data_IF_910442069258
#
_entry.id   IF_910442069258
#
_cell.length_a   1.000
_cell.length_b   1.000
_cell.length_c   1.000
_cell.angle_alpha   90.00
_cell.angle_beta   90.00
_cell.angle_gamma   90.00
#
_symmetry.space_group_name_H-M   'P 1'
#
loop_
_entity.id
_entity.type
_entity.pdbx_description
1 polymer ?
#
# COMPACT_ATOMS: atom_id res chain seq x y z
N UNK A 1 -6.32 -1.01 30.64
CA UNK A 1 -7.29 -1.52 29.65
C UNK A 1 -7.52 -1.67 28.83
N UNK A 2 -7.58 -2.14 28.16
CA UNK A 2 -7.53 -2.75 26.15
C UNK A 2 -8.00 -0.91 25.86
N UNK A 3 -7.54 0.10 24.70
CA UNK A 3 -8.26 0.96 24.39
C UNK A 3 -9.66 0.35 23.78
N UNK A 4 -10.54 1.50 23.78
CA UNK A 4 -12.14 1.50 23.44
C UNK A 4 -12.61 2.73 22.80
N UNK A 5 -13.58 2.78 22.05
CA UNK A 5 -13.48 4.42 21.17
C UNK A 5 -14.23 5.32 22.83
N UNK A 6 -14.84 4.59 23.56
CA UNK A 6 -15.51 5.20 24.86
C UNK A 6 -14.52 6.22 25.82
N UNK A 7 -13.12 5.32 25.95
CA UNK A 7 -11.65 5.80 26.59
C UNK A 7 -11.45 7.21 25.55
N UNK A 8 -11.31 7.17 24.68
CA UNK A 8 -10.92 8.09 23.49
C UNK A 8 -11.60 9.69 23.05
N UNK A 9 -12.22 9.52 24.12
CA UNK A 9 -13.51 10.75 23.97
C UNK A 9 -12.34 12.65 23.90
N UNK A 10 -11.37 12.77 24.78
CA UNK A 10 -10.94 13.69 23.97
C UNK A 10 -10.05 14.03 22.99
N UNK A 11 -9.44 12.43 22.37
CA UNK A 11 -9.00 12.94 20.73
C UNK A 11 -10.43 12.81 19.57
N UNK A 12 -11.48 12.73 20.22
CA UNK A 12 -12.70 13.31 19.17
C UNK A 12 -12.92 14.51 19.44
N UNK A 13 -12.76 14.34 20.84
CA UNK A 13 -12.86 16.15 21.14
C UNK A 13 -12.01 18.03 20.10
N UNK A 14 -10.66 16.90 20.22
CA UNK A 14 -9.92 17.51 19.09
C UNK A 14 -10.20 18.08 17.78
N UNK A 15 -11.20 17.95 16.99
CA UNK A 15 -12.23 18.23 16.07
C UNK A 15 -12.68 19.42 15.98
N UNK A 16 -11.88 20.51 15.66
CA UNK A 16 -12.76 22.43 15.29
C UNK A 16 -13.64 22.51 14.33
N UNK A 17 -14.38 21.30 13.38
CA UNK A 17 -15.51 21.21 12.64
C UNK A 17 -14.54 22.25 11.33
N UNK A 18 -13.71 22.20 11.34
CA UNK A 18 -13.32 23.33 10.15
C UNK A 18 -13.49 23.16 8.77
N UNK A 19 -13.70 22.16 8.11
CA UNK A 19 -13.95 21.34 6.98
C UNK A 19 -12.66 21.14 5.97
N UNK A 20 -11.91 21.78 6.42
CA UNK A 20 -10.71 20.90 5.17
C UNK A 20 -10.47 19.56 4.83
N UNK A 21 -10.76 18.70 6.02
CA UNK A 21 -10.92 17.53 5.52
C UNK A 21 -11.80 16.64 4.42
N UNK A 22 -12.59 18.07 4.41
CA UNK A 22 -14.23 17.58 3.21
C UNK A 22 -13.67 17.33 1.72
N UNK A 23 -12.41 17.92 1.19
CA UNK A 23 -12.24 17.87 -0.30
C UNK A 23 -11.27 16.80 -0.04
N UNK A 24 -11.01 16.38 0.65
CA UNK A 24 -9.73 15.17 0.70
C UNK A 24 -10.42 13.65 0.88
N UNK A 25 -11.55 14.05 1.27
CA UNK A 25 -12.24 13.04 1.22
C UNK A 25 -12.49 11.89 0.19
N UNK A 26 -12.46 10.87 -0.13
CA UNK A 26 -13.01 10.27 -1.60
C UNK A 26 -14.23 9.87 -1.10
N UNK A 27 -14.71 9.26 0.02
CA UNK A 27 -15.99 8.80 0.12
C UNK A 27 -16.93 10.14 0.26
N UNK A 28 -16.79 11.23 0.98
CA UNK A 28 -17.84 12.46 0.73
C UNK A 28 -17.64 13.01 -0.77
N UNK A 29 -16.70 13.13 -1.07
CA UNK A 29 -16.49 14.24 -2.85
C UNK A 29 -17.41 13.40 -3.38
N UNK A 30 -17.61 11.98 -3.35
CA UNK A 30 -18.44 11.51 -4.65
C UNK A 30 -20.11 10.95 -3.72
N UNK A 31 -19.79 11.12 -2.73
CA UNK A 31 -21.51 10.59 -1.95
C UNK A 31 -21.96 12.64 -1.61
N UNK A 32 -21.46 13.43 -1.34
CA UNK A 32 -21.87 14.84 -0.92
C UNK A 32 -22.69 14.40 0.34
N UNK A 33 -22.87 13.30 1.03
CA UNK A 33 -23.30 13.45 2.81
C UNK A 33 -22.46 13.79 3.97
N UNK A 34 -22.64 14.72 4.23
CA UNK A 34 -21.49 15.08 5.53
C UNK A 34 -21.68 13.69 6.41
N UNK A 35 -22.45 13.09 7.06
CA UNK A 35 -22.14 11.49 8.05
C UNK A 35 -21.03 10.99 7.16
N UNK A 36 -20.91 11.05 5.90
CA UNK A 36 -19.60 10.37 4.85
C UNK A 36 -18.46 11.25 5.14
N UNK A 37 -18.37 11.88 5.67
CA UNK A 37 -17.41 12.90 5.68
C UNK A 37 -16.12 12.70 7.22
N UNK A 38 -14.66 12.77 7.45
CA UNK A 38 -13.97 12.47 8.44
C UNK A 38 -15.08 12.89 9.43
N UNK A 39 -15.29 14.66 9.28
CA UNK A 39 -16.18 15.32 10.72
C UNK A 39 -17.04 14.55 10.89
N UNK A 40 -18.17 14.34 10.17
CA UNK A 40 -19.17 13.86 10.41
C UNK A 40 -18.99 12.94 10.93
N UNK A 41 -18.02 11.62 10.88
CA UNK A 41 -18.01 10.60 10.91
C UNK A 41 -17.20 10.28 12.52
N UNK A 42 -16.17 11.35 13.22
CA UNK A 42 -16.44 11.49 14.21
C UNK A 42 -17.40 12.55 15.14
N UNK A 43 -18.47 13.41 14.54
CA UNK A 43 -19.59 14.09 15.21
C UNK A 43 -20.38 12.00 15.64
N UNK A 44 -20.10 11.42 14.54
CA UNK A 44 -21.20 9.59 15.11
C UNK A 44 -20.59 9.04 16.06
N UNK A 45 -19.49 9.19 15.88
CA UNK A 45 -18.48 8.42 16.96
C UNK A 45 -18.46 9.31 18.66
N UNK A 46 -18.27 10.46 18.66
CA UNK A 46 -18.99 11.11 19.80
C UNK A 46 -20.03 10.89 19.96
N UNK A 47 -21.37 11.39 19.37
CA UNK A 47 -22.59 10.51 20.03
C UNK A 47 -22.66 8.77 20.68
N UNK A 48 -21.89 8.39 20.03
CA UNK A 48 -21.86 6.85 20.36
C UNK A 48 -21.17 6.71 22.01
N UNK A 49 -19.98 7.75 21.67
CA UNK A 49 -19.50 7.70 23.60
C UNK A 49 -20.23 8.60 24.53
N UNK A 50 -20.73 9.51 24.15
CA UNK A 50 -22.02 10.06 24.92
C UNK A 50 -23.13 9.77 24.93
N UNK A 51 -23.79 8.06 24.36
CA UNK A 51 -24.68 7.67 24.84
C UNK A 51 -26.06 7.98 23.48
N UNK A 52 -25.68 8.94 23.45
CA UNK A 52 -27.09 9.96 22.11
C UNK A 52 -26.75 8.74 20.72
N UNK A 53 -26.42 8.38 20.69
CA UNK A 53 -26.60 7.40 19.65
C UNK A 53 -26.13 6.11 19.96
N UNK A 54 -26.76 4.67 19.10
CA UNK A 54 -26.13 3.50 19.68
C UNK A 54 -26.01 3.11 18.52
N UNK A 55 -24.76 2.38 18.90
CA UNK A 55 -23.18 1.19 17.64
C UNK A 55 -23.72 0.70 17.20
N UNK A 56 -25.01 -0.12 17.00
CA UNK A 56 -25.77 -1.19 16.44
C UNK A 56 -26.75 -0.59 15.79
N UNK A 57 -27.07 1.36 15.50
CA UNK A 57 -27.91 1.97 14.73
C UNK A 57 -27.29 1.89 13.56
N UNK A 58 -28.18 1.51 12.31
CA UNK A 58 -27.99 1.36 10.63
C UNK A 58 -27.26 3.00 10.39
N UNK A 59 -27.42 4.50 10.90
CA UNK A 59 -26.64 5.48 10.59
C UNK A 59 -25.39 5.54 11.21
N UNK A 60 -24.81 4.41 12.27
CA UNK A 60 -23.45 4.95 12.59
C UNK A 60 -22.53 3.52 11.94
N UNK A 61 -23.28 2.19 11.53
CA UNK A 61 -22.58 1.48 11.10
C UNK A 61 -22.31 1.41 9.58
N UNK A 62 -23.35 2.15 8.80
CA UNK A 62 -23.28 2.63 7.44
C UNK A 62 -22.36 3.55 7.13
N UNK A 63 -21.93 4.48 7.75
CA UNK A 63 -21.31 5.64 7.49
C UNK A 63 -19.63 5.20 8.09
N UNK A 64 -19.43 4.28 9.30
CA UNK A 64 -18.03 4.34 9.47
C UNK A 64 -17.68 3.17 8.30
N UNK A 65 -18.11 1.74 8.13
CA UNK A 65 -18.08 1.34 6.98
C UNK A 65 -17.79 1.46 5.79
N UNK A 66 -18.65 2.47 5.13
CA UNK A 66 -18.19 3.27 3.94
C UNK A 66 -17.07 4.18 3.97
N UNK A 67 -16.22 3.99 5.13
CA UNK A 67 -14.58 4.70 5.60
C UNK A 67 -13.72 3.96 4.66
N UNK A 68 -12.90 4.09 3.72
CA UNK A 68 -11.54 3.50 3.11
C UNK A 68 -10.94 3.47 3.49
N UNK A 69 -10.59 4.12 4.95
CA UNK A 69 -9.66 4.29 5.71
C UNK A 69 -8.36 4.96 5.29
N UNK A 70 -8.33 5.58 4.26
CA UNK A 70 -6.73 5.99 3.36
C UNK A 70 -6.27 6.97 4.44
N UNK A 71 -6.71 7.76 5.39
CA UNK A 71 -6.21 8.87 6.28
C UNK A 71 -5.41 10.48 5.54
N UNK A 72 -6.60 10.38 4.44
CA UNK A 72 -5.82 11.55 3.49
C UNK A 72 -6.49 12.84 4.33
N UNK A 73 -7.44 12.71 5.20
CA UNK A 73 -8.10 13.95 6.26
C UNK A 73 -7.16 13.98 7.24
N UNK A 74 -6.18 12.99 7.81
CA UNK A 74 -5.48 13.80 8.57
C UNK A 74 -3.97 14.46 8.01
N UNK A 75 -3.71 14.48 7.33
CA UNK A 75 -2.44 15.29 6.64
C UNK A 75 -2.83 16.96 6.17
N UNK A 76 -4.09 16.76 6.26
CA UNK A 76 -5.37 17.95 6.27
C UNK A 76 -5.00 18.73 7.07
N UNK A 77 -5.91 17.91 8.29
CA UNK A 77 -5.88 17.98 9.70
C UNK A 77 -4.95 19.57 10.44
N UNK A 78 -5.83 20.69 10.64
CA UNK A 78 -4.27 21.36 11.30
C UNK A 78 -4.63 21.18 13.08
N UNK A 79 -5.87 21.00 13.73
CA UNK A 79 -5.97 20.46 14.77
C UNK A 79 -5.24 19.15 14.97
N UNK A 80 -4.79 18.33 14.23
CA UNK A 80 -4.07 16.88 14.22
C UNK A 80 -4.97 15.95 14.45
N UNK A 81 -6.24 15.66 13.82
CA UNK A 81 -6.99 14.61 14.66
C UNK A 81 -6.60 13.52 13.96
N UNK A 82 -6.18 12.35 14.92
CA UNK A 82 -5.46 10.97 14.90
C UNK A 82 -6.93 10.14 14.29
N UNK A 83 -6.97 10.44 12.49
CA UNK A 83 -8.26 9.90 12.69
C UNK A 83 -8.71 8.59 12.35
N UNK A 84 -7.42 7.70 11.98
CA UNK A 84 -7.08 5.80 11.90
C UNK A 84 -7.66 5.00 13.10
N UNK A 85 -6.79 5.63 13.93
CA UNK A 85 -6.91 4.94 15.49
C UNK A 85 -8.41 5.11 15.62
N UNK A 86 -8.87 6.62 15.69
CA UNK A 86 -9.89 6.36 16.25
C UNK A 86 -11.35 5.98 15.10
N UNK A 87 -10.74 5.51 13.90
CA UNK A 87 -11.69 4.57 12.84
C UNK A 87 -12.10 3.35 13.22
N UNK A 88 -10.55 3.10 13.48
CA UNK A 88 -10.18 1.01 14.09
C UNK A 88 -10.83 0.83 15.45
N UNK A 89 -10.95 1.67 16.29
CA UNK A 89 -12.07 1.91 17.50
C UNK A 89 -13.37 1.62 17.21
N UNK A 90 -13.65 2.39 16.28
CA UNK A 90 -15.54 2.90 16.19
C UNK A 90 -15.74 1.60 15.29
N UNK A 91 -14.61 0.92 14.40
CA UNK A 91 -15.11 -0.22 13.71
C UNK A 91 -14.81 -1.69 14.47
N UNK A 92 -14.24 -1.48 15.47
CA UNK A 92 -14.32 -2.55 16.48
C UNK A 92 -15.69 -2.39 17.65
N UNK A 93 -15.77 -1.13 18.18
CA UNK A 93 -17.21 -1.06 18.37
C UNK A 93 -18.47 -1.18 17.69
N UNK A 94 -18.17 -0.75 16.34
CA UNK A 94 -19.91 -1.15 15.52
C UNK A 94 -19.86 -3.01 14.89
N UNK A 95 -18.32 -3.61 14.84
CA UNK A 95 -18.80 -4.81 14.87
C UNK A 95 -19.03 -5.99 16.27
N UNK A 96 -18.97 -5.00 17.34
CA UNK A 96 -19.25 -5.61 18.79
C UNK A 96 -20.43 -5.65 18.74
N UNK A 97 -21.32 -4.56 18.04
CA UNK A 97 -22.38 -4.06 18.40
C UNK A 97 -23.22 -5.03 17.75
N UNK A 98 -23.14 -5.46 16.35
CA UNK A 98 -24.03 -6.30 14.97
C UNK A 98 -23.33 -7.64 14.77
N UNK A 99 -22.10 -8.00 14.81
CA UNK A 99 -21.18 -9.05 14.53
C UNK A 99 -20.71 -8.91 13.34
N UNK A 100 -19.69 -9.68 13.18
CA UNK A 100 -19.61 -9.50 11.48
C UNK A 100 -19.59 -10.42 10.63
N UNK A 101 -20.00 -9.82 9.63
CA UNK A 101 -20.60 -11.04 8.33
C UNK A 101 -19.77 -12.42 8.51
N UNK A 102 -20.56 -13.39 7.55
CA UNK A 102 -19.48 -14.65 7.56
C UNK A 102 -18.05 -14.60 6.36
N UNK A 103 -18.74 -13.81 5.54
CA UNK A 103 -17.56 -13.49 4.68
C UNK A 103 -16.22 -12.88 5.17
N UNK A 104 -16.85 -11.93 6.08
CA UNK A 104 -15.23 -11.12 6.40
C UNK A 104 -14.70 -12.38 7.68
N UNK A 105 -15.68 -12.90 8.33
CA UNK A 105 -14.79 -14.15 9.05
C UNK A 105 -14.00 -14.72 8.50
N UNK A 106 -14.25 -15.97 7.66
CA UNK A 106 -13.88 -17.18 6.78
C UNK A 106 -12.30 -15.95 6.44
N UNK A 107 -12.27 -14.69 5.63
CA UNK A 107 -11.41 -14.11 5.40
C UNK A 107 -10.29 -13.75 6.67
N UNK A 108 -10.38 -13.24 6.97
CA UNK A 108 -9.75 -13.00 8.49
C UNK A 108 -9.45 -14.26 9.08
N UNK A 109 -10.17 -15.41 9.27
CA UNK A 109 -9.82 -16.41 10.14
C UNK A 109 -8.71 -17.20 8.86
N UNK A 110 -8.69 -16.92 7.69
CA UNK A 110 -7.31 -17.75 6.67
C UNK A 110 -6.35 -16.58 6.61
N UNK A 111 -6.35 -15.32 7.20
CA UNK A 111 -5.14 -14.41 7.08
C UNK A 111 -4.29 -14.64 8.79
N UNK A 112 -5.42 -15.06 9.80
CA UNK A 112 -5.09 -15.00 10.56
C UNK A 112 -4.06 -16.18 10.80
N UNK A 113 -4.42 -17.45 10.23
CA UNK A 113 -3.70 -18.70 10.18
C UNK A 113 -2.39 -18.99 9.22
N UNK A 114 -1.23 -19.08 9.10
CA UNK A 114 -0.51 -19.01 8.00
C UNK A 114 -0.29 -20.21 7.46
N UNK A 115 -0.80 -21.35 7.74
CA UNK A 115 -0.96 -22.48 7.12
C UNK A 115 -2.10 -22.47 6.06
N UNK A 116 -3.42 -21.95 6.60
CA UNK A 116 -4.33 -21.63 5.55
C UNK A 116 -4.16 -20.45 4.63
N UNK A 117 -3.64 -19.62 5.14
CA UNK A 117 -3.21 -18.33 4.08
C UNK A 117 -2.10 -19.24 2.68
N UNK A 118 -1.00 -19.81 3.56
CA UNK A 118 -0.10 -20.59 2.59
C UNK A 118 -0.84 -21.30 1.17
N UNK A 119 -2.33 -22.50 2.18
CA UNK A 119 -2.88 -23.20 0.85
C UNK A 119 -3.56 -22.34 0.55
N UNK A 120 -4.71 -21.11 0.98
CA UNK A 120 -4.65 -20.12 0.13
C UNK A 120 -3.92 -19.60 -1.57
N UNK A 121 -2.88 -19.12 -0.74
CA UNK A 121 -2.25 -18.52 -2.06
C UNK A 121 -1.42 -19.33 -2.87
N UNK A 122 -1.53 -20.85 -2.38
CA UNK A 122 -0.64 -21.67 -3.30
C UNK A 122 -2.02 -21.83 -4.82
N UNK A 123 -3.29 -22.12 -3.80
CA UNK A 123 -4.64 -22.11 -4.62
C UNK A 123 -4.23 -20.95 -5.64
N UNK A 124 -4.69 -19.67 -5.26
CA UNK A 124 -4.50 -18.65 -6.23
C UNK A 124 -3.20 -18.64 -7.54
N UNK A 125 -2.47 -19.26 -6.78
CA UNK A 125 -1.21 -19.38 -7.67
C UNK A 125 -1.45 -20.08 -8.99
N UNK A 126 -2.42 -21.61 -8.50
CA UNK A 126 -3.06 -22.35 -9.38
C UNK A 126 -3.65 -21.99 -10.56
N UNK A 127 -4.26 -21.27 -10.17
CA UNK A 127 -5.71 -20.37 -10.85
C UNK A 127 -5.21 -19.62 -11.63
N UNK A 128 -4.04 -18.70 -11.31
CA UNK A 128 -3.52 -17.79 -12.32
C UNK A 128 -2.80 -18.07 -13.04
N UNK A 129 -2.70 -19.72 -12.94
CA UNK A 129 -1.70 -19.95 -14.09
C UNK A 129 -2.21 -20.82 -15.17
N UNK A 130 -3.70 -21.26 -14.94
CA UNK A 130 -4.42 -21.47 -15.93
C UNK A 130 -5.46 -20.58 -16.64
N UNK A 131 -4.58 -19.42 -16.74
CA UNK A 131 -5.30 -17.85 -17.47
C UNK A 131 -6.83 -18.02 -17.23
N UNK A 132 -7.29 -18.42 -16.88
CA UNK A 132 -9.08 -18.63 -16.34
C UNK A 132 -9.46 -17.26 -15.97
N UNK A 133 -8.74 -16.40 -14.84
CA UNK A 133 -9.31 -15.46 -14.11
C UNK A 133 -8.78 -14.24 -15.35
N UNK A 134 -7.83 -14.27 -15.87
CA UNK A 134 -7.60 -13.24 -17.43
C UNK A 134 -8.73 -13.21 -17.98
N UNK A 135 -9.35 -14.57 -18.43
CA UNK A 135 -10.51 -14.74 -19.09
C UNK A 135 -11.99 -14.49 -18.79
N UNK A 136 -11.97 -14.88 -17.13
CA UNK A 136 -13.43 -14.34 -17.04
C UNK A 136 -13.50 -13.14 -16.50
N UNK A 137 -12.19 -12.19 -16.13
CA UNK A 137 -12.40 -10.85 -15.93
C UNK A 137 -12.44 -10.15 -17.68
N UNK A 138 -12.04 -10.62 -18.50
CA UNK A 138 -12.75 -10.29 -20.03
C UNK A 138 -13.98 -10.61 -20.39
N UNK A 139 -14.76 -11.65 -20.02
CA UNK A 139 -15.92 -11.96 -21.08
C UNK A 139 -17.21 -11.82 -19.70
N UNK A 140 -17.08 -12.13 -18.07
CA UNK A 140 -17.85 -12.16 -17.30
C UNK A 140 -18.53 -10.67 -17.34
N UNK A 141 -19.87 -10.30 -17.81
CA UNK A 141 -20.68 -9.28 -17.98
C UNK A 141 -20.58 -8.21 -16.43
N UNK A 142 -20.53 -6.85 -16.63
CA UNK A 142 -20.60 -5.92 -15.72
C UNK A 142 -22.04 -6.09 -14.50
N UNK A 143 -22.55 -7.25 -14.41
CA UNK A 143 -23.97 -7.37 -13.78
C UNK A 143 -23.70 -7.05 -12.40
N UNK A 144 -24.40 -6.67 -11.78
CA UNK A 144 -24.47 -6.30 -10.49
C UNK A 144 -23.84 -7.39 -9.57
N UNK A 145 -24.42 -8.40 -9.69
CA UNK A 145 -23.64 -9.75 -9.22
C UNK A 145 -22.94 -10.78 -8.98
N UNK A 146 -21.98 -10.18 -11.11
CA UNK A 146 -20.71 -10.53 -11.34
C UNK A 146 -20.00 -9.69 -10.67
N UNK A 147 -20.19 -8.33 -10.66
CA UNK A 147 -19.15 -7.57 -10.65
C UNK A 147 -18.36 -7.72 -9.27
N UNK A 148 -18.47 -8.71 -8.25
CA UNK A 148 -17.20 -9.16 -7.13
C UNK A 148 -16.35 -10.25 -8.14
N UNK A 149 -16.97 -10.95 -8.63
CA UNK A 149 -16.62 -12.65 -9.20
C UNK A 149 -15.50 -11.52 -10.65
N UNK A 150 -15.89 -10.75 -11.05
CA UNK A 150 -15.05 -10.10 -11.73
C UNK A 150 -13.91 -9.47 -11.53
N UNK A 151 -13.96 -8.57 -10.53
CA UNK A 151 -13.11 -7.80 -9.63
C UNK A 151 -12.14 -8.63 -8.91
N UNK A 152 -12.39 -9.72 -8.96
CA UNK A 152 -11.34 -10.84 -8.04
C UNK A 152 -10.58 -11.65 -8.95
N UNK A 153 -11.19 -11.72 -10.42
CA UNK A 153 -10.49 -12.51 -10.99
C UNK A 153 -9.64 -11.54 -11.48
N UNK A 154 -10.19 -9.68 -12.11
CA UNK A 154 -9.00 -9.44 -12.44
C UNK A 154 -7.72 -8.91 -11.48
N UNK A 155 -8.15 -9.32 -10.25
CA UNK A 155 -6.68 -8.55 -9.46
C UNK A 155 -6.33 -9.97 -9.31
N UNK A 156 -6.39 -11.29 -9.33
CA UNK A 156 -5.90 -12.46 -9.23
C UNK A 156 -5.22 -12.43 -10.79
N UNK A 157 -5.69 -11.90 -11.79
CA UNK A 157 -4.90 -11.53 -13.11
C UNK A 157 -4.06 -10.78 -13.15
N UNK A 158 -4.05 -9.51 -12.34
CA UNK A 158 -3.00 -7.97 -12.71
C UNK A 158 -1.51 -8.78 -11.10
N UNK A 159 -2.30 -9.51 -10.45
CA UNK A 159 -0.82 -10.17 -9.62
C UNK A 159 0.13 -11.22 -10.34
N UNK A 160 0.04 -11.30 -12.27
CA UNK A 160 0.76 -12.13 -12.56
C UNK A 160 2.08 -11.55 -12.89
N UNK A 161 3.01 -12.30 -13.04
CA UNK A 161 4.25 -11.54 -13.40
C UNK A 161 4.33 -10.92 -14.74
N UNK A 162 4.74 -9.86 -15.23
CA UNK A 162 4.60 -8.70 -16.64
C UNK A 162 5.67 -9.73 -17.22
N UNK A 163 5.04 -10.35 -18.36
CA UNK A 163 5.74 -11.12 -19.15
C UNK A 163 6.05 -10.06 -20.51
N UNK A 164 5.38 -9.05 -20.89
CA UNK A 164 6.22 -7.84 -21.42
C UNK A 164 7.05 -6.93 -21.42
N UNK A 165 7.59 -7.42 -20.03
CA UNK A 165 8.82 -6.38 -19.96
C UNK A 165 9.81 -6.97 -20.91
N UNK A 166 10.27 -8.39 -20.83
CA UNK A 166 11.45 -8.94 -21.32
C UNK A 166 11.01 -8.61 -23.16
N UNK A 167 9.59 -8.83 -23.23
CA UNK A 167 9.27 -8.43 -24.82
C UNK A 167 9.02 -6.69 -25.39
N UNK A 168 9.03 -5.82 -24.11
CA UNK A 168 8.39 -4.17 -24.51
C UNK A 168 9.90 -3.61 -24.50
N UNK A 169 11.18 -4.61 -23.75
CA UNK A 169 12.38 -4.41 -24.22
C UNK A 169 13.60 -5.12 -24.91
N UNK A 170 13.20 -6.02 -25.39
CA UNK A 170 13.57 -6.78 -27.06
C UNK A 170 13.46 -5.58 -28.12
N UNK A 171 12.44 -4.86 -28.22
CA UNK A 171 12.64 -3.88 -29.32
C UNK A 171 13.72 -3.05 -29.25
N UNK A 172 14.39 -3.04 -29.74
CA UNK A 172 15.57 -2.09 -30.47
C UNK A 172 14.84 -0.53 -30.84
N UNK A 173 15.43 0.40 -30.11
CA UNK A 173 14.39 1.70 -29.98
C UNK A 173 14.69 1.98 -31.55
N UNK A 174 13.42 2.23 -32.16
CA UNK A 174 13.97 2.69 -34.16
C UNK A 174 13.63 3.62 -33.56
N UNK A 175 14.91 4.73 -34.43
CA UNK A 175 15.09 5.83 -34.28
C UNK A 175 13.92 6.69 -34.97
N UNK A 176 13.16 6.93 -34.45
CA UNK A 176 12.75 8.22 -34.90
C UNK A 176 13.45 9.72 -34.01
N UNK A 177 14.25 9.89 -34.91
CA UNK A 177 14.65 11.46 -34.66
C UNK A 177 13.67 12.01 -34.76
N UNK A 178 12.73 12.84 -34.01
CA UNK A 178 12.09 14.31 -33.74
C UNK A 178 13.35 15.22 -34.07
N UNK A 179 13.56 16.16 -35.14
CA UNK A 179 14.21 17.23 -34.54
C UNK A 179 14.01 18.02 -33.66
N UNK A 180 15.35 17.94 -32.80
CA UNK A 180 14.95 19.70 -31.89
C UNK A 180 14.78 20.63 -32.98
N UNK A 181 13.68 21.74 -32.37
CA UNK A 181 13.91 22.87 -32.69
C UNK A 181 14.70 23.70 -31.53
N UNK A 182 15.26 24.24 -32.46
CA UNK A 182 16.46 25.51 -30.98
C UNK A 182 15.55 26.11 -30.34
N UNK A 183 15.59 26.91 -29.35
CA UNK A 183 14.95 27.42 -28.90
C UNK A 183 15.17 27.67 -26.94
N UNK A 184 16.27 28.00 -26.60
CA UNK A 184 16.37 28.95 -25.34
C UNK A 184 17.44 28.03 -24.13
N UNK A 185 17.87 28.27 -24.13
CA UNK A 185 19.36 28.64 -23.41
C UNK A 185 19.18 29.39 -22.16
N UNK A 186 19.03 28.82 -20.76
CA UNK A 186 19.51 29.61 -19.30
C UNK A 186 19.13 28.60 -18.39
N UNK A 187 19.62 28.56 -17.49
CA UNK A 187 20.22 28.09 -16.08
C UNK A 187 20.53 26.57 -15.67
N UNK A 188 21.68 26.30 -15.89
CA UNK A 188 22.76 25.52 -15.75
C UNK A 188 23.22 26.43 -14.63
N UNK A 189 23.26 25.84 -13.26
CA UNK A 189 24.30 26.40 -12.54
C UNK A 189 25.08 24.96 -11.91
N UNK A 190 26.09 25.31 -12.24
CA UNK A 190 26.94 24.21 -11.41
C UNK A 190 27.16 23.72 -10.26
N UNK A 191 27.52 22.85 -9.95
CA UNK A 191 27.69 22.32 -8.58
C UNK A 191 28.77 21.39 -9.08
N UNK A 192 30.38 21.77 -8.51
CA UNK A 192 31.50 21.89 -8.57
C UNK A 192 31.89 20.31 -7.76
N UNK A 193 32.89 19.08 -8.64
CA UNK A 193 33.22 18.20 -7.97
C UNK A 193 33.97 18.24 -6.84
N UNK A 194 33.41 17.32 -6.03
CA UNK A 194 33.45 17.26 -4.17
C UNK A 194 34.20 15.26 -4.33
N UNK A 195 35.41 15.30 -3.74
CA UNK A 195 36.03 14.06 -3.68
C UNK A 195 35.44 13.25 -3.19
N UNK A 196 35.82 11.89 -3.49
CA UNK A 196 35.29 9.96 -2.60
C UNK A 196 35.80 10.52 -1.60
N UNK A 197 35.00 10.40 -0.43
CA UNK A 197 35.50 10.21 0.66
C UNK A 197 34.33 9.45 0.95
N UNK A 198 34.97 7.63 0.63
CA UNK A 198 35.14 6.60 0.88
C UNK A 198 34.39 6.25 2.44
N UNK A 199 33.11 6.36 3.60
CA UNK A 199 32.78 6.74 4.55
C UNK A 199 30.98 5.92 4.78
N UNK A 200 31.20 4.80 3.80
CA UNK A 200 29.80 3.89 3.51
C UNK A 200 29.68 3.60 5.28
N UNK A 201 28.76 4.02 5.91
CA UNK A 201 28.20 3.47 6.89
C UNK A 201 28.13 1.92 6.71
N UNK A 202 28.05 0.77 7.64
CA UNK A 202 28.59 -0.31 7.71
C UNK A 202 27.12 -0.76 7.46
N UNK A 203 26.89 -1.33 6.19
CA UNK A 203 25.43 -1.85 5.96
C UNK A 203 24.88 -2.56 7.07
N UNK A 204 23.69 -2.28 8.03
CA UNK A 204 23.09 -2.99 9.07
C UNK A 204 22.57 -4.00 8.61
N UNK A 205 22.25 -5.03 9.06
CA UNK A 205 21.55 -5.88 8.85
C UNK A 205 20.09 -5.82 8.91
N UNK A 206 19.12 -6.12 7.87
CA UNK A 206 18.14 -5.93 7.95
C UNK A 206 17.05 -7.01 7.44
N UNK A 207 15.81 -7.09 8.23
CA UNK A 207 14.39 -8.04 7.76
C UNK A 207 13.82 -7.86 7.17
N UNK A 208 13.22 -8.82 5.74
CA UNK A 208 11.95 -8.22 5.58
C UNK A 208 10.94 -9.06 5.74
N UNK A 209 10.14 -8.26 6.08
CA UNK A 209 8.30 -8.75 6.34
C UNK A 209 8.03 -9.28 4.82
N UNK A 210 8.05 -10.65 4.86
CA UNK A 210 7.52 -11.24 3.51
C UNK A 210 5.74 -11.08 3.66
N UNK A 211 5.41 -10.52 4.61
CA UNK A 211 3.49 -10.41 4.49
C UNK A 211 3.02 -12.03 4.54
N UNK A 212 1.17 -11.43 4.00
CA UNK A 212 0.82 -12.81 3.47
C UNK A 212 0.40 -12.38 1.88
N UNK A 213 -0.14 -11.32 1.36
CA UNK A 213 -0.52 -11.55 -0.26
C UNK A 213 0.82 -11.22 -0.81
N UNK A 214 1.85 -10.36 -0.33
CA UNK A 214 3.48 -10.10 -1.19
C UNK A 214 4.03 -11.60 -1.24
N UNK A 215 4.02 -12.46 -0.08
CA UNK A 215 4.37 -13.74 -0.18
C UNK A 215 3.73 -14.95 -0.97
N UNK A 216 2.72 -14.84 -0.99
CA UNK A 216 1.71 -15.17 -1.83
C UNK A 216 1.81 -15.08 -3.29
N UNK A 217 1.51 -13.61 -3.74
CA UNK A 217 0.76 -13.26 -5.12
C UNK A 217 2.28 -12.33 -5.80
N UNK A 218 3.12 -12.40 -4.98
CA UNK A 218 3.74 -10.69 -5.46
C UNK A 218 5.14 -11.21 -4.48
N UNK A 219 5.41 -12.40 -4.39
CA UNK A 219 6.86 -13.16 -4.54
C UNK A 219 8.23 -12.54 -5.46
N UNK A 220 7.85 -11.88 -6.66
CA UNK A 220 8.73 -11.10 -7.25
C UNK A 220 8.89 -9.97 -6.66
N UNK A 221 8.36 -9.27 -5.91
CA UNK A 221 8.40 -7.74 -5.20
C UNK A 221 9.45 -8.30 -4.24
N UNK A 222 9.28 -9.19 -3.47
CA UNK A 222 10.07 -9.70 -2.14
C UNK A 222 12.05 -9.77 -2.54
N UNK A 223 11.30 -10.69 -3.75
CA UNK A 223 12.68 -11.29 -4.72
C UNK A 223 13.31 -10.15 -4.90
N UNK A 224 13.20 -8.96 -5.83
CA UNK A 224 13.77 -7.58 -6.38
C UNK A 224 14.31 -6.91 -5.42
N UNK A 225 13.50 -6.81 -3.82
CA UNK A 225 13.36 -6.03 -2.55
C UNK A 225 15.10 -6.46 -2.03
N UNK A 226 15.42 -7.57 -2.34
CA UNK A 226 16.18 -8.33 -1.65
C UNK A 226 17.51 -8.27 -2.47
N UNK A 227 17.34 -8.55 -3.94
CA UNK A 227 18.51 -8.75 -4.91
C UNK A 227 18.96 -7.03 -4.40
N UNK A 228 17.98 -6.03 -5.08
CA UNK A 228 17.82 -4.41 -4.80
C UNK A 228 18.90 -4.11 -3.47
N UNK A 229 18.38 -4.87 -2.16
CA UNK A 229 19.13 -4.38 -1.00
C UNK A 229 20.67 -4.43 -0.96
N UNK A 230 20.78 -5.95 -1.50
CA UNK A 230 21.93 -6.84 -1.70
C UNK A 230 23.35 -5.81 -2.66
N UNK A 231 22.43 -5.18 -4.00
CA UNK A 231 23.24 -4.65 -4.62
C UNK A 231 23.82 -3.28 -3.95
N UNK A 232 22.91 -2.89 -3.15
CA UNK A 232 23.21 -1.84 -2.12
C UNK A 232 23.72 -1.59 -1.20
N UNK A 233 24.25 -3.08 -0.56
CA UNK A 233 25.27 -2.94 0.68
C UNK A 233 24.43 -3.28 1.67
N UNK A 234 23.64 -3.65 1.50
CA UNK A 234 22.16 -3.78 2.85
C UNK A 234 21.85 -5.15 2.89
N UNK A 235 22.47 -6.13 3.82
CA UNK A 235 22.24 -7.85 3.81
C UNK A 235 21.23 -7.84 4.80
N UNK A 236 20.64 -8.77 4.42
CA UNK A 236 18.87 -9.18 4.85
C UNK A 236 19.62 -10.44 5.73
N UNK A 237 18.71 -10.72 6.40
CA UNK A 237 17.98 -11.66 7.53
C UNK A 237 16.96 -12.29 7.77
N UNK A 238 16.75 -13.45 7.33
CA UNK A 238 15.33 -14.35 7.87
C UNK A 238 14.62 -14.12 9.28
N UNK A 239 13.70 -13.51 9.18
CA UNK A 239 12.60 -13.57 10.54
C UNK A 239 10.97 -14.00 10.44
N UNK A 240 12.30 -15.81 11.19
CA UNK A 240 11.59 -16.83 10.69
C UNK A 240 10.13 -16.93 11.49
N UNK A 241 9.06 -16.98 11.67
CA UNK A 241 7.70 -17.26 12.08
C UNK A 241 6.74 -16.09 11.78
N UNK A 242 7.27 -15.28 10.88
CA UNK A 242 6.47 -13.83 10.79
C UNK A 242 5.35 -14.07 10.23
N UNK A 243 4.38 -13.32 10.01
CA UNK A 243 3.18 -13.27 9.62
C UNK A 243 2.30 -12.20 8.85
N UNK A 244 1.05 -12.13 9.01
CA UNK A 244 0.32 -10.95 8.19
C UNK A 244 0.65 -9.89 9.05
N UNK A 245 0.56 -8.20 8.50
CA UNK A 245 0.62 -7.09 9.59
C UNK A 245 -0.11 -7.00 10.23
N UNK A 246 -1.42 -7.57 10.24
CA UNK A 246 -2.38 -7.49 10.79
C UNK A 246 -3.85 -6.23 10.34
N UNK A 247 -3.18 -5.45 9.07
CA UNK A 247 -3.66 -4.25 9.01
C UNK A 247 -4.93 -4.72 8.34
N UNK A 248 -5.27 -6.24 8.00
CA UNK A 248 -7.16 -5.96 7.38
C UNK A 248 -7.81 -6.71 8.53
N UNK A 249 -7.14 -7.05 10.10
CA UNK A 249 -8.07 -7.43 10.98
C UNK A 249 -8.38 -6.17 11.92
N UNK A 250 -7.45 -5.37 12.02
CA UNK A 250 -7.59 -3.97 12.33
C UNK A 250 -8.87 -3.09 11.39
N UNK A 251 -8.41 -3.07 10.01
CA UNK A 251 -9.24 -2.34 9.32
C UNK A 251 -10.74 -2.84 9.42
N UNK A 252 -11.15 -4.02 9.43
CA UNK A 252 -12.27 -5.19 9.96
C UNK A 252 -12.70 -5.48 11.16
N UNK A 253 -12.30 -4.12 11.78
CA UNK A 253 -12.40 -3.73 13.57
C UNK A 253 -12.24 -5.16 14.38
N UNK A 254 -11.13 -6.44 13.93
CA UNK A 254 -10.86 -7.17 14.91
C UNK A 254 -9.47 -7.14 15.20
N UNK A 255 -9.34 -6.06 16.26
CA UNK A 255 -8.27 -5.43 17.18
C UNK A 255 -7.67 -6.64 17.81
N UNK A 256 -8.53 -7.42 17.96
CA UNK A 256 -8.07 -8.48 19.12
C UNK A 256 -6.68 -9.50 17.91
N UNK A 257 -7.77 -10.15 16.91
CA UNK A 257 -6.58 -10.77 15.53
C UNK A 257 -5.55 -9.53 15.41
N UNK A 258 -5.75 -8.27 14.96
CA UNK A 258 -4.81 -7.74 15.11
C UNK A 258 -3.31 -7.97 15.91
N UNK A 259 -3.84 -7.85 17.20
CA UNK A 259 -2.93 -7.87 18.11
C UNK A 259 -2.48 -9.02 18.48
N UNK A 260 -2.80 -9.80 17.93
CA UNK A 260 -2.23 -11.81 18.30
C UNK A 260 -1.08 -11.60 16.78
N UNK A 261 -1.37 -11.03 15.56
CA UNK A 261 -0.55 -10.97 14.65
C UNK A 261 0.56 -10.15 15.00
N UNK A 262 0.35 -8.86 15.75
CA UNK A 262 1.44 -8.06 16.37
C UNK A 262 2.09 -8.48 17.12
N UNK A 263 1.83 -9.14 17.82
CA UNK A 263 2.86 -10.03 19.05
C UNK A 263 3.94 -11.12 18.27
N UNK A 264 3.15 -11.73 17.18
CA UNK A 264 3.76 -12.47 16.36
C UNK A 264 4.85 -12.17 15.88
N UNK A 265 4.50 -10.91 15.19
CA UNK A 265 5.63 -10.29 14.62
C UNK A 265 6.69 -9.77 15.43
N UNK A 266 6.17 -9.03 16.44
CA UNK A 266 7.33 -8.21 17.36
C UNK A 266 8.20 -9.61 17.80
N UNK A 267 7.86 -10.75 18.65
CA UNK A 267 8.50 -11.80 18.96
C UNK A 267 9.57 -12.17 16.94
N UNK A 268 8.79 -12.14 16.00
CA UNK A 268 9.75 -12.83 14.99
C UNK A 268 11.23 -11.85 14.26
N UNK A 269 10.37 -10.76 14.65
CA UNK A 269 11.75 -9.79 14.15
C UNK A 269 12.65 -9.46 15.33
N UNK A 270 12.01 -9.25 16.49
CA UNK A 270 13.38 -9.25 17.62
C UNK A 270 14.20 -10.43 17.47
N UNK A 271 13.74 -11.77 17.76
CA UNK A 271 14.60 -12.64 17.22
C UNK A 271 15.59 -12.88 16.24
N UNK A 272 15.14 -12.33 15.32
CA UNK A 272 15.95 -12.18 13.58
C UNK A 272 17.48 -11.53 13.95
N UNK A 273 17.55 -10.35 15.06
CA UNK A 273 18.57 -9.76 15.38
C UNK A 273 18.70 -8.55 14.18
N UNK A 274 17.82 -8.16 13.78
CA UNK A 274 17.76 -7.48 12.67
C UNK A 274 17.62 -5.64 13.07
N UNK A 275 18.52 -4.84 12.75
CA UNK A 275 18.66 -3.38 13.00
C UNK A 275 17.33 -2.30 12.76
N UNK A 276 16.92 -3.31 11.35
CA UNK A 276 15.65 -2.58 10.95
C UNK A 276 14.74 -3.52 10.24
N UNK A 277 13.36 -3.02 10.00
CA UNK A 277 12.29 -4.10 9.29
C UNK A 277 12.03 -2.84 8.02
N UNK A 278 12.31 -4.01 7.06
CA UNK A 278 12.27 -3.16 5.77
C UNK A 278 10.76 -4.09 5.46
N UNK A 279 10.00 -2.82 4.92
CA UNK A 279 8.37 -3.15 4.27
C UNK A 279 7.88 -2.68 3.02
N UNK A 280 7.60 -3.26 1.63
CA UNK A 280 7.42 -3.22 0.21
C UNK A 280 6.24 -2.96 0.20
N UNK A 281 5.40 -2.68 0.79
CA UNK A 281 4.19 -2.73 1.20
C UNK A 281 3.09 -1.90 2.18
N UNK A 282 3.23 -0.51 1.15
CA UNK A 282 2.79 0.87 2.36
C UNK A 282 2.01 0.41 3.37
N UNK A 283 0.72 -0.13 3.26
CA UNK A 283 -0.41 -0.70 3.94
C UNK A 283 0.13 -1.18 5.12
N UNK A 284 0.83 -2.43 4.95
CA UNK A 284 1.94 -2.95 6.07
C UNK A 284 2.89 -1.95 6.76
N UNK A 285 3.45 -1.54 5.95
CA UNK A 285 4.37 -0.48 6.84
C UNK A 285 3.49 0.43 7.54
N UNK A 286 2.35 0.86 7.70
CA UNK A 286 1.70 1.94 8.10
C UNK A 286 0.87 1.30 9.79
N UNK A 287 0.53 -0.30 9.01
CA UNK A 287 -0.08 -0.70 10.53
C UNK A 287 1.15 -1.32 10.77
N UNK A 288 2.37 -1.84 10.63
CA UNK A 288 3.69 -2.21 11.55
C UNK A 288 4.33 -1.00 13.11
N UNK A 289 3.88 0.29 11.90
CA UNK A 289 4.44 1.56 12.41
C UNK A 289 3.38 1.84 13.54
N UNK A 290 2.11 1.69 13.88
CA UNK A 290 1.21 1.49 14.72
C UNK A 290 1.37 0.70 15.61
N UNK A 291 2.18 -0.69 15.58
CA UNK A 291 2.19 -1.41 16.62
C UNK A 291 2.40 -0.87 17.83
N UNK A 292 3.00 0.24 18.27
CA UNK A 292 3.10 0.34 19.92
C UNK A 292 2.18 1.17 20.24
N UNK A 293 1.38 1.76 19.44
CA UNK A 293 -0.15 2.18 19.78
C UNK A 293 -1.31 0.99 20.19
N UNK A 294 -1.51 0.13 19.22
CA UNK A 294 -1.90 -1.50 19.06
C UNK A 294 -1.64 -2.20 19.94
N UNK A 295 -0.66 -1.90 20.80
CA UNK A 295 -0.16 -2.70 22.12
C UNK A 295 0.25 -2.24 23.42
N UNK A 296 -0.13 -0.73 23.23
CA UNK A 296 0.01 -0.12 24.82
C UNK A 296 0.03 -0.24 25.83
N UNK A 297 -1.43 -0.99 26.14
CA UNK A 297 -1.93 -1.76 27.59
C UNK A 297 -1.51 -3.32 27.54
N UNK A 298 -0.38 -3.39 26.81
CA UNK A 298 0.08 -5.22 26.78
C UNK A 298 1.49 -5.25 27.47
N UNK A 299 1.33 -5.43 28.89
CA UNK A 299 2.45 -5.50 30.02
C UNK A 299 3.65 -5.83 29.42
N UNK A 300 3.50 -6.96 28.44
CA UNK A 300 4.53 -7.96 27.91
C UNK A 300 5.13 -6.76 26.92
N UNK A 301 4.24 -6.24 25.59
CA UNK A 301 4.94 -6.65 24.60
C UNK A 301 4.58 -4.81 24.48
N UNK A 302 4.25 -3.76 24.95
CA UNK A 302 4.41 -2.51 24.60
C UNK A 302 5.43 -1.60 24.70
N UNK A 303 6.45 -1.96 25.41
CA UNK A 303 7.59 -1.23 25.03
C UNK A 303 8.51 -1.78 23.93
N UNK A 304 8.22 -3.35 23.66
CA UNK A 304 8.86 -3.76 22.88
C UNK A 304 8.19 -3.57 21.30
N UNK A 305 6.88 -3.58 21.24
CA UNK A 305 5.95 -3.25 20.30
C UNK A 305 6.20 -1.85 19.31
N UNK A 306 6.73 -0.65 20.42
CA UNK A 306 7.18 0.68 20.15
C UNK A 306 8.61 0.63 19.66
N UNK A 307 9.41 -0.50 20.16
CA UNK A 307 10.59 0.00 19.84
C UNK A 307 10.62 -0.74 17.84
N UNK A 308 9.84 -2.06 17.99
CA UNK A 308 9.82 -2.51 16.43
C UNK A 308 9.20 -0.85 15.78
N UNK A 309 8.09 -0.73 15.63
CA UNK A 309 7.43 0.45 15.32
C UNK A 309 8.18 1.48 14.62
N UNK A 310 9.51 1.51 15.95
CA UNK A 310 10.46 2.94 15.28
C UNK A 310 11.41 2.04 14.51
N UNK A 311 11.84 0.79 14.18
CA UNK A 311 12.49 -0.06 13.02
C UNK A 311 12.04 0.26 12.16
N UNK A 312 10.73 0.25 11.70
CA UNK A 312 9.96 -0.28 10.57
C UNK A 312 10.62 1.00 9.63
N UNK A 313 10.72 0.38 8.25
CA UNK A 313 11.10 1.56 6.99
C UNK A 313 10.33 0.65 5.37
N UNK A 314 9.84 1.78 5.10
CA UNK A 314 10.03 1.14 3.34
C UNK A 314 11.31 1.47 2.98
N UNK A 315 10.69 0.69 2.23
CA UNK A 315 12.09 -0.16 1.25
C UNK A 315 12.53 1.35 -0.14
N UNK A 316 11.73 2.18 -0.27
CA UNK A 316 12.09 3.71 -0.66
C UNK A 316 12.50 4.56 -0.05
N UNK A 317 12.73 4.22 1.56
CA UNK A 317 12.92 5.00 2.48
C UNK A 317 14.52 4.90 2.98
N UNK A 318 15.17 3.68 2.66
CA UNK A 318 16.28 2.42 3.11
C UNK A 318 16.99 2.97 1.34
N UNK A 319 16.33 2.78 0.56
CA UNK A 319 16.97 3.20 -0.28
C UNK A 319 17.10 4.94 -0.83
N UNK A 320 16.23 5.59 -0.40
CA UNK A 320 16.63 7.00 -0.56
C UNK A 320 18.12 7.67 0.15
N UNK A 321 18.10 6.96 1.39
CA UNK A 321 19.09 7.23 2.42
C UNK A 321 20.26 6.89 2.23
N UNK A 322 20.78 6.09 1.61
CA UNK A 322 21.82 5.29 1.10
C UNK A 322 22.21 6.22 -0.31
N UNK A 323 21.46 6.60 -0.93
CA UNK A 323 21.49 6.84 -2.56
C UNK A 323 21.37 5.52 -3.18
N UNK A 324 20.70 5.43 -3.91
CA UNK A 324 20.62 4.41 -4.81
C UNK A 324 21.37 3.85 -5.97
N UNK A 325 22.10 3.05 -6.27
CA UNK A 325 23.33 2.54 -7.26
C UNK A 325 22.18 2.91 -8.51
N UNK A 326 23.00 3.58 -9.65
CA UNK A 326 22.52 3.73 -11.24
C UNK A 326 22.61 2.35 -11.63
N UNK A 327 21.46 2.13 -12.19
CA UNK A 327 21.27 0.84 -13.07
C UNK A 327 21.51 1.26 -14.91
N UNK A 328 20.99 0.12 -15.67
CA UNK A 328 21.25 0.13 -17.01
C UNK A 328 19.36 0.48 -17.48
N UNK A 329 19.55 1.23 -18.58
CA UNK A 329 18.71 2.00 -19.12
C UNK A 329 17.35 1.10 -19.16
N UNK A 330 16.25 1.90 -19.06
CA UNK A 330 14.80 1.19 -18.75
C UNK A 330 13.82 1.63 -19.46
N UNK A 331 14.18 1.89 -21.08
CA UNK A 331 13.10 3.06 -21.79
C UNK A 331 11.68 2.69 -21.80
N UNK A 332 11.23 3.00 -20.39
CA UNK A 332 9.48 3.10 -20.47
C UNK A 332 8.97 4.20 -20.28
N UNK A 333 7.91 4.94 -20.55
CA UNK A 333 6.77 6.03 -19.92
C UNK A 333 6.58 5.28 -18.53
N UNK A 334 6.68 6.06 -17.61
CA UNK A 334 6.13 5.60 -16.31
C UNK A 334 5.28 6.98 -15.21
N UNK A 335 3.84 6.54 -14.44
CA UNK A 335 3.51 7.21 -14.44
C UNK A 335 3.64 6.35 -12.69
N UNK A 336 3.54 7.72 -11.67
CA UNK A 336 3.51 7.07 -10.29
C UNK A 336 2.30 7.19 -9.52
N UNK A 337 1.53 6.67 -8.76
CA UNK A 337 0.82 6.60 -7.59
C UNK A 337 1.60 6.75 -6.19
N UNK A 338 0.83 7.22 -5.85
CA UNK A 338 1.15 7.84 -4.44
C UNK A 338 0.31 6.71 -3.23
N UNK A 339 0.77 6.20 -2.86
CA UNK A 339 -0.34 4.82 -1.96
C UNK A 339 -0.55 5.93 -0.79
N UNK A 340 -1.97 5.68 -0.64
CA UNK A 340 -2.44 6.78 1.10
C UNK A 340 -1.57 6.40 1.76
N UNK A 341 -1.75 5.01 2.07
CA UNK A 341 -0.77 4.88 3.32
C UNK A 341 0.77 4.49 3.77
N UNK A 342 1.70 5.30 1.85
CA UNK A 342 2.52 5.38 2.42
C UNK A 342 2.74 7.29 2.90
N UNK A 343 2.12 7.54 2.10
CA UNK A 343 2.02 9.08 1.92
C UNK A 343 1.17 9.74 3.72
N UNK A 344 0.23 9.52 3.35
CA UNK A 344 -0.91 10.26 4.06
C UNK A 344 -0.35 9.47 6.12
N UNK A 345 0.06 7.90 6.51
CA UNK A 345 0.27 7.30 6.88
C UNK A 345 1.22 7.15 7.57
N UNK A 346 2.81 7.22 6.66
CA UNK A 346 3.74 6.99 7.10
C UNK A 346 4.60 8.67 6.59
N UNK A 347 4.26 9.48 6.02
CA UNK A 347 4.39 10.77 5.74
C UNK A 347 5.78 10.75 4.91
N UNK A 348 5.70 9.32 3.61
CA UNK A 348 6.86 9.01 2.68
C UNK A 348 6.54 9.71 1.98
N UNK A 349 6.75 10.68 1.46
CA UNK A 349 6.17 11.58 0.19
C UNK A 349 8.12 11.65 -1.30
N UNK A 350 8.66 11.66 -1.15
CA UNK A 350 9.88 11.95 -1.74
C UNK A 350 10.43 10.65 -1.71
N UNK A 351 10.88 9.81 -0.95
CA UNK A 351 11.62 8.94 -1.60
C UNK A 351 11.13 7.63 -2.68
N UNK A 352 10.18 7.46 -3.20
CA UNK A 352 9.83 6.54 -4.50
C UNK A 352 10.46 7.48 -5.51
N UNK A 353 10.17 8.69 -4.92
CA UNK A 353 11.29 9.41 -6.48
C UNK A 353 12.53 9.40 -6.87
N UNK A 354 12.88 9.32 -5.56
CA UNK A 354 14.70 9.25 -5.11
C UNK A 354 15.00 7.52 -5.86
N UNK A 355 14.37 6.60 -5.94
CA UNK A 355 14.10 5.46 -6.23
C UNK A 355 13.66 5.04 -7.87
N UNK A 356 12.84 6.06 -8.69
CA UNK A 356 12.93 5.85 -9.89
C UNK A 356 14.21 6.89 -10.52
N UNK A 357 14.41 8.00 -9.74
CA UNK A 357 15.57 8.40 -10.10
C UNK A 357 16.98 7.83 -10.83
N UNK A 358 17.18 6.88 -10.04
CA UNK A 358 18.23 6.19 -10.18
C UNK A 358 17.95 5.23 -11.43
N UNK A 359 16.72 4.55 -12.39
CA UNK A 359 16.51 4.04 -13.24
C UNK A 359 16.89 4.70 -14.46
N UNK A 360 17.86 4.78 -15.52
CA UNK A 360 18.38 5.42 -16.60
C UNK A 360 17.02 5.57 -17.77
N UNK A 361 16.76 6.45 -18.53
CA UNK A 361 15.72 6.08 -19.37
C UNK A 361 14.59 5.88 -19.55
N UNK A 362 14.30 6.63 -18.25
CA UNK A 362 12.55 6.45 -17.95
C UNK A 362 12.01 7.87 -18.26
N UNK A 363 10.78 8.38 -19.00
CA UNK A 363 10.48 9.51 -18.92
C UNK A 363 9.32 8.96 -17.95
N UNK A 364 9.14 10.15 -17.13
CA UNK A 364 8.26 10.55 -16.25
C UNK A 364 7.24 11.25 -16.52
N UNK A 365 6.03 11.13 -16.46
CA UNK A 365 5.22 11.53 -16.49
C UNK A 365 3.89 12.06 -15.42
N UNK A 366 3.65 13.17 -15.02
CA UNK A 366 2.55 13.33 -14.05
C UNK A 366 1.15 12.34 -13.70
N UNK A 367 0.71 12.01 -13.05
CA UNK A 367 -0.44 11.25 -12.75
C UNK A 367 -1.51 12.68 -11.85
N UNK A 368 -2.54 12.73 -12.28
CA UNK A 368 -3.66 13.79 -11.98
C UNK A 368 -4.49 12.79 -10.73
N UNK A 369 -4.10 13.09 -9.82
CA UNK A 369 -4.60 12.72 -8.38
C UNK A 369 -3.55 11.80 -7.76
N UNK A 370 -2.57 11.78 -8.28
CA UNK A 370 -1.39 10.80 -7.43
C UNK A 370 -1.71 10.38 -6.27
N UNK A 371 -1.88 11.38 -5.33
CA UNK A 371 -2.39 11.22 -3.63
C UNK A 371 -3.62 10.27 -3.39
N UNK A 372 -4.77 10.77 -4.49
CA UNK A 372 -6.12 9.87 -3.97
C UNK A 372 -6.06 8.57 -3.77
N UNK A 373 -6.73 7.76 -3.24
CA UNK A 373 -6.96 6.76 -2.97
C UNK A 373 -7.22 5.96 -4.07
N UNK A 374 -6.34 4.67 -4.02
CA UNK A 374 -6.94 3.80 -5.62
C UNK A 374 -8.33 2.73 -5.25
N UNK A 375 -9.30 2.98 -3.99
CA UNK A 375 -10.47 2.32 -4.39
C UNK A 375 -10.46 0.80 -3.76
N UNK A 376 -8.59 -0.09 -3.56
CA UNK A 376 -8.67 -1.20 -3.07
C UNK A 376 -9.10 -1.25 -1.23
N UNK A 377 -8.07 -0.63 -0.53
CA UNK A 377 -8.15 -0.58 0.77
C UNK A 377 -8.59 -1.52 1.50
N UNK A 378 -7.74 -2.68 1.10
CA UNK A 378 -7.40 -4.47 1.39
C UNK A 378 -8.10 -4.66 0.74
N UNK A 379 -9.61 -4.97 1.29
CA UNK A 379 -10.79 -5.57 0.91
C UNK A 379 -11.96 -4.92 0.48
N UNK A 380 -11.69 -3.55 0.79
CA UNK A 380 -12.75 -2.74 0.59
C UNK A 380 -13.36 -2.80 -0.39
N UNK A 381 -12.58 -2.56 -1.73
CA UNK A 381 -12.97 -3.16 -3.08
C UNK A 381 -13.69 -3.77 -3.54
N UNK A 382 -13.94 -5.10 -2.67
CA UNK A 382 -14.47 -6.39 -2.63
C UNK A 382 -16.18 -6.09 -1.79
N UNK A 383 -15.70 -5.71 -0.76
CA UNK A 383 -16.63 -5.28 -0.16
C UNK A 383 -17.58 -4.32 0.04
N UNK A 384 -16.97 -3.45 -1.05
CA UNK A 384 -17.67 -2.48 -1.27
C UNK A 384 -17.67 -1.85 -2.79
N UNK A 385 -18.27 -2.81 -3.63
CA UNK A 385 -18.06 -2.73 -5.56
C UNK A 385 -18.51 -1.50 -5.72
N UNK A 386 -19.37 -0.86 -5.28
CA UNK A 386 -20.07 -0.07 -6.04
C UNK A 386 -19.04 1.79 -5.37
N UNK A 387 -18.83 1.47 -4.55
CA UNK A 387 -17.77 3.41 -3.63
C UNK A 387 -16.52 3.00 -4.38
N UNK A 388 -15.70 1.35 -3.77
CA UNK A 388 -14.44 1.33 -4.39
C UNK A 388 -14.10 1.59 -5.81
N UNK A 389 -15.54 0.63 -6.20
CA UNK A 389 -15.39 0.75 -7.54
C UNK A 389 -15.38 1.75 -8.60
N UNK A 390 -16.42 3.29 -8.05
CA UNK A 390 -15.91 4.44 -8.74
C UNK A 390 -14.46 5.46 -8.59
N UNK A 391 -14.39 4.85 -7.04
CA UNK A 391 -13.21 5.64 -6.70
C UNK A 391 -12.04 4.77 -7.77
N UNK A 392 -11.75 3.62 -7.72
CA UNK A 392 -10.79 2.81 -8.44
C UNK A 392 -11.28 3.43 -9.55
N UNK A 393 -12.08 3.50 -10.37
CA UNK A 393 -12.56 3.98 -11.82
C UNK A 393 -11.91 5.57 -11.58
N UNK A 394 -11.82 6.38 -11.08
CA UNK A 394 -11.25 7.47 -11.44
C UNK A 394 -9.81 7.54 -11.43
N UNK A 395 -9.35 6.95 -10.63
CA UNK A 395 -8.01 6.48 -10.60
C UNK A 395 -7.18 5.89 -11.81
N UNK A 396 -7.84 4.75 -12.71
CA UNK A 396 -7.75 4.19 -13.83
C UNK A 396 -7.74 5.70 -14.65
N UNK A 397 -9.12 6.12 -15.03
CA UNK A 397 -9.27 6.95 -15.97
C UNK A 397 -7.88 7.65 -16.06
N UNK A 398 -7.60 8.66 -14.64
CA UNK A 398 -6.13 8.79 -14.39
C UNK A 398 -5.12 9.02 -15.06
N UNK A 399 -4.69 7.82 -14.79
CA UNK A 399 -3.41 6.57 -15.23
C UNK A 399 -3.89 6.24 -16.81
N UNK A 400 -4.78 6.23 -17.55
CA UNK A 400 -4.84 5.94 -19.03
C UNK A 400 -4.76 7.24 -19.43
N UNK A 401 -5.18 8.22 -18.66
CA UNK A 401 -4.93 9.70 -19.83
C UNK A 401 -3.44 10.08 -19.47
N UNK A 402 -2.60 9.57 -18.59
CA UNK A 402 -1.03 9.17 -19.46
C UNK A 402 -0.16 8.94 -20.23
N UNK A 403 -1.20 8.01 -20.92
CA UNK A 403 -0.41 7.29 -21.77
C UNK A 403 0.94 6.31 -21.61
N UNK A 404 0.82 5.79 -20.26
CA UNK A 404 2.09 5.13 -19.76
C UNK A 404 1.91 3.81 -20.18
N UNK A 405 3.59 3.38 -19.97
CA UNK A 405 3.38 1.90 -20.38
C UNK A 405 3.09 0.96 -18.98
N UNK A 406 3.75 1.92 -17.92
CA UNK A 406 3.55 1.62 -16.63
C UNK A 406 3.20 2.80 -15.47
N UNK A 407 2.29 1.78 -14.44
CA UNK A 407 1.89 3.08 -13.62
C UNK A 407 2.90 1.92 -12.45
N UNK A 408 3.77 3.10 -11.61
CA UNK A 408 4.30 2.27 -10.42
C UNK A 408 3.35 2.71 -9.11
N UNK A 409 3.28 1.91 -7.92
CA UNK A 409 2.66 1.69 -6.68
C UNK A 409 3.75 1.03 -6.06
N UNK A 410 4.14 1.82 -4.43
CA UNK A 410 4.47 1.29 -3.52
C UNK A 410 3.73 0.23 -2.88
N UNK A 411 2.49 0.15 -3.12
CA UNK A 411 1.72 -1.41 -2.23
C UNK A 411 1.19 -2.42 -3.18
N UNK A 412 1.35 -3.62 -2.96
CA UNK A 412 0.87 -4.33 -3.63
C UNK A 412 -0.39 -4.72 -3.97
N UNK A 413 -1.60 -3.90 -2.84
CA UNK A 413 -2.84 -3.80 -3.15
C UNK A 413 -3.64 -2.72 -3.67
N UNK A 414 -3.10 -1.61 -3.56
CA UNK A 414 -3.03 -0.84 -5.31
C UNK A 414 -2.07 -1.38 -6.68
N UNK A 415 -1.54 -2.16 -6.87
CA UNK A 415 -1.01 -2.53 -7.73
C UNK A 415 -2.12 -3.27 -7.93
N UNK A 416 -3.21 -4.18 -7.21
CA UNK A 416 -3.84 -5.64 -7.65
C UNK A 416 -5.22 -4.83 -8.21
N UNK A 417 -5.27 -3.35 -7.55
CA UNK A 417 -6.85 -2.85 -7.79
C UNK A 417 -6.60 -2.27 -9.08
N UNK A 418 -5.29 -0.81 -9.46
CA UNK A 418 -5.17 -0.37 -10.44
C UNK A 418 -5.29 -1.15 -11.54
N UNK A 419 -4.03 -2.20 -10.95
CA UNK A 419 -4.03 -3.28 -12.41
C UNK A 419 -4.91 -4.01 -12.84
N UNK A 420 -6.22 -4.58 -12.15
CA UNK A 420 -7.39 -5.04 -12.66
C UNK A 420 -8.36 -4.00 -13.05
N UNK A 421 -8.37 -2.68 -12.68
CA UNK A 421 -9.14 -1.87 -13.44
C UNK A 421 -8.65 -1.49 -15.17
N UNK A 422 -6.70 -1.33 -15.43
CA UNK A 422 -6.12 -1.34 -16.31
C UNK A 422 -6.77 -2.42 -16.91
N UNK A 423 -7.06 -3.47 -16.78
CA UNK A 423 -7.18 -4.70 -17.52
C UNK A 423 -8.32 -4.68 -17.96
N UNK A 424 -9.59 -4.54 -16.99
CA UNK A 424 -10.88 -4.42 -17.24
C UNK A 424 -11.09 -3.19 -18.55
N UNK A 425 -10.23 -2.12 -18.54
CA UNK A 425 -10.18 -1.28 -19.68
C UNK A 425 -9.61 -1.28 -20.80
N UNK A 426 -9.12 -2.79 -20.77
CA UNK A 426 -8.35 -3.18 -22.07
C UNK A 426 -7.19 -2.54 -22.68
N UNK A 427 -6.36 -1.51 -21.44
CA UNK A 427 -5.32 -0.94 -21.66
C UNK A 427 -4.15 -1.85 -21.74
N UNK A 428 -3.03 -1.08 -22.67
CA UNK A 428 -1.88 -2.27 -22.58
C UNK A 428 -0.60 -1.60 -21.14
N UNK A 429 -0.97 -0.69 -20.36
CA UNK A 429 -0.28 -0.24 -18.86
C UNK A 429 -0.43 -1.28 -18.13
N UNK A 430 0.69 -1.12 -17.14
CA UNK A 430 0.87 -2.51 -16.29
C UNK A 430 1.18 -1.52 -15.05
N UNK A 431 0.88 -2.37 -13.49
CA UNK A 431 0.79 -1.92 -12.76
C UNK A 431 1.95 -2.70 -12.67
N UNK A 432 2.89 -1.94 -11.64
CA UNK A 432 4.39 -2.45 -11.08
C UNK A 432 4.99 -2.15 -9.65
N UNK A 433 5.86 -2.52 -8.72
CA UNK A 433 6.08 -1.86 -7.67
C UNK A 433 7.75 -1.12 -7.97
N UNK A 434 7.64 0.24 -7.83
CA UNK A 434 9.22 0.73 -8.30
C UNK A 434 10.49 0.08 -7.76
N UNK A 435 10.35 -1.02 -6.82
CA UNK A 435 11.53 -1.79 -6.75
C UNK A 435 11.69 -2.85 -8.42
N UNK A 436 10.68 -3.31 -8.76
CA UNK A 436 10.66 -4.33 -9.72
C UNK A 436 11.03 -3.67 -11.31
N UNK A 437 11.08 -2.36 -11.23
CA UNK A 437 11.85 -1.09 -12.60
C UNK A 437 13.07 -1.17 -11.73
N UNK A 438 13.48 -0.85 -10.99
CA UNK A 438 14.92 -0.65 -10.11
C UNK A 438 15.86 -1.77 -10.51
N UNK A 439 15.32 -3.23 -9.99
CA UNK A 439 15.28 -4.84 -10.27
C UNK A 439 16.26 -4.88 -11.48
N UNK A 440 15.15 -4.77 -12.22
CA UNK A 440 15.17 -4.84 -13.56
C UNK A 440 16.58 -3.81 -14.08
N UNK A 441 16.95 -2.70 -13.91
CA UNK A 441 17.65 -1.54 -14.22
C UNK A 441 18.92 -2.09 -14.10
N UNK A 442 18.93 -2.75 -12.40
CA UNK A 442 20.47 -3.51 -12.09
C UNK A 442 20.54 -4.68 -12.30
N UNK A 443 19.95 -5.12 -13.02
CA UNK A 443 20.11 -6.65 -14.02
C UNK A 443 20.57 -6.13 -15.26
N UNK A 444 20.15 -5.06 -15.76
CA UNK A 444 21.03 -4.67 -17.38
C UNK A 444 22.26 -3.92 -17.53
N UNK A 445 22.45 -3.49 -15.86
CA UNK A 445 23.36 -3.30 -16.11
C UNK A 445 24.86 -3.64 -15.15
N UNK A 446 24.23 -5.35 -14.63
CA UNK A 446 25.34 -6.10 -14.92
C UNK A 446 25.38 -5.88 -13.47
N UNK A 447 24.90 -5.64 -12.16
CA UNK A 447 25.05 -5.30 -11.23
C UNK A 447 25.27 -6.35 -9.65
N UNK A 448 24.54 -7.52 -10.28
CA UNK A 448 24.41 -8.73 -9.54
C UNK A 448 25.87 -9.76 -10.61
N UNK A 449 25.80 -10.34 -8.91
CA UNK A 449 27.25 -11.46 -9.47
C UNK A 449 26.19 -12.54 -10.03
N UNK A 450 26.89 -13.28 -11.23
CA UNK A 450 26.41 -14.51 -11.28
C UNK A 450 26.32 -15.77 -10.41
N UNK A 451 26.27 -15.65 -9.08
CA UNK A 451 26.09 -16.69 -7.73
C UNK A 451 24.58 -15.77 -7.16
N UNK A 452 24.30 -14.80 -7.76
CA UNK A 452 23.29 -14.60 -6.82
C UNK A 452 21.26 -14.86 -7.11
#
# INVERSE_FOLDING_TARGET
MVPTLLAEEDKLLTCVQCGFCLPACPTYVRLGDENDSPRGRLRLMLAVVEGRLDAASPAFQLHIDRCVGCRACETVCPSGVQYGELLELAREKAVGAVGRSWHSRVLLAVFARPGLTRVAMMVSRAMRTTRLPALAARVLPSWRWLRVPRLAAAMLAASSPWRGLEHALAIPAAGTRVAAKDGDTSAAAAVGGGEESGGGKQGGVVALLLGCVQEGLFQRVNEATRRVLLANGVATVEAREQGCCGALHAHGGDLDGARALARRNVDAFEASGAEFVVVNAAGCGASMKEYGHLLDHDRVYAARAARLAESVRDISEVLADRGPRQGGSVGLTVTTDAPCHLRHAQGIEHAPAAVLAAVPGLTLVPLRSADECCGGAGIYGITHPDLGGRIGADKVAAVVETQADVVVSGNVGCIMQIGAGLRMAKTVCQALHPVELLDESYRRAGLYRDDQ
#
